data_IF_610200274770
#
_entry.id   IF_610200274770
#
_cell.length_a   1.000
_cell.length_b   1.000
_cell.length_c   1.000
_cell.angle_alpha   90.00
_cell.angle_beta   90.00
_cell.angle_gamma   90.00
#
_symmetry.space_group_name_H-M   'P 1'
#
loop_
_entity.id
_entity.type
_entity.pdbx_description
1 polymer ?
#
# COMPACT_ATOMS: atom_id res chain seq x y z
N UNK A 1 -6.90 52.16 32.21
CA UNK A 1 -7.19 50.46 31.62
C UNK A 1 -7.85 50.14 31.13
N UNK A 2 -8.17 49.94 30.05
CA UNK A 2 -8.81 49.69 28.85
C UNK A 2 -9.07 47.97 29.04
N UNK A 3 -10.21 47.21 28.75
CA UNK A 3 -10.10 45.84 29.00
C UNK A 3 -10.51 45.49 27.82
N UNK A 4 -10.07 45.13 26.69
CA UNK A 4 -10.52 44.31 25.67
C UNK A 4 -11.03 43.09 25.94
N UNK A 5 -11.88 42.80 26.23
CA UNK A 5 -12.99 41.77 25.49
C UNK A 5 -12.92 40.79 24.46
N UNK A 6 -11.93 40.01 24.18
CA UNK A 6 -11.74 38.90 23.08
C UNK A 6 -12.88 37.60 22.96
N UNK A 7 -13.74 38.08 21.69
CA UNK A 7 -14.69 37.42 21.81
C UNK A 7 -14.73 36.17 20.73
N UNK A 8 -14.48 34.81 21.65
CA UNK A 8 -14.02 33.83 20.95
C UNK A 8 -15.02 33.53 19.56
N UNK A 9 -15.17 33.53 18.39
CA UNK A 9 -16.07 33.04 17.63
C UNK A 9 -16.19 31.41 17.45
N UNK A 10 -16.85 30.87 17.82
CA UNK A 10 -17.00 29.05 18.02
C UNK A 10 -18.03 29.46 16.42
N UNK A 11 -16.80 28.81 15.40
CA UNK A 11 -17.52 28.09 14.19
C UNK A 11 -18.02 26.57 14.30
N UNK A 12 -19.38 26.63 14.63
CA UNK A 12 -20.01 25.52 14.57
C UNK A 12 -20.48 24.94 13.08
N UNK A 13 -19.68 23.91 12.97
CA UNK A 13 -19.55 22.83 11.51
C UNK A 13 -21.34 22.50 11.83
N UNK A 14 -22.61 22.83 11.45
CA UNK A 14 -23.38 22.43 11.02
C UNK A 14 -23.20 20.86 9.94
N UNK A 15 -23.53 19.76 10.69
CA UNK A 15 -23.25 18.91 10.00
C UNK A 15 -24.98 18.39 9.63
N UNK A 16 -25.35 18.96 8.09
CA UNK A 16 -26.90 19.09 7.39
C UNK A 16 -26.86 17.50 7.79
N UNK A 17 -28.47 17.63 8.36
CA UNK A 17 -28.71 15.73 8.67
C UNK A 17 -30.05 15.97 6.92
N UNK A 18 -29.24 15.12 6.31
CA UNK A 18 -30.24 14.66 5.28
C UNK A 18 -31.77 14.54 5.21
N UNK A 19 -32.45 14.64 4.25
CA UNK A 19 -34.07 14.73 4.52
C UNK A 19 -34.53 12.95 5.20
N UNK A 20 -34.79 13.08 6.12
CA UNK A 20 -35.48 11.58 6.71
C UNK A 20 -36.70 11.09 5.95
N UNK A 21 -36.80 10.34 5.19
CA UNK A 21 -37.75 9.79 4.23
C UNK A 21 -38.78 9.40 5.23
N UNK A 22 -39.59 10.41 5.80
CA UNK A 22 -41.14 9.89 6.53
C UNK A 22 -41.60 8.19 5.93
N UNK A 23 -41.33 7.49 6.15
CA UNK A 23 -42.12 5.81 5.97
C UNK A 23 -44.12 6.15 6.26
N UNK A 24 -44.77 6.38 5.22
CA UNK A 24 -45.77 6.77 5.54
C UNK A 24 -46.97 6.08 5.97
N UNK A 25 -47.43 5.73 6.81
CA UNK A 25 -47.77 4.62 7.46
C UNK A 25 -48.85 3.98 6.55
N UNK A 26 -49.30 2.75 6.59
CA UNK A 26 -49.93 2.17 5.20
C UNK A 26 -51.69 2.72 5.40
N UNK A 27 -51.89 2.90 4.76
CA UNK A 27 -53.97 3.19 4.46
C UNK A 27 -53.88 2.86 5.56
N UNK A 28 -55.36 3.35 6.09
CA UNK A 28 -56.42 2.46 7.06
C UNK A 28 -57.50 1.53 6.33
N UNK A 29 -56.90 0.30 6.93
CA UNK A 29 -57.72 -0.89 6.84
C UNK A 29 -56.82 -2.16 5.41
N UNK A 30 -55.66 -1.77 5.43
CA UNK A 30 -54.69 -2.40 4.58
C UNK A 30 -54.66 -3.45 5.72
N UNK A 31 -54.94 -4.43 5.40
CA UNK A 31 -54.57 -6.33 5.50
C UNK A 31 -53.62 -6.90 4.51
N UNK A 32 -52.38 -6.83 5.50
CA UNK A 32 -51.46 -7.84 4.57
C UNK A 32 -51.89 -8.91 4.20
N UNK A 33 -51.50 -9.36 2.49
CA UNK A 33 -51.84 -10.63 1.95
C UNK A 33 -50.90 -11.54 3.01
N UNK A 34 -51.31 -12.86 3.73
CA UNK A 34 -50.73 -13.65 4.28
C UNK A 34 -50.15 -14.74 4.43
N UNK A 35 -49.99 -15.04 2.56
CA UNK A 35 -49.55 -15.90 1.86
C UNK A 35 -49.46 -14.94 0.21
N UNK A 36 -48.65 -14.99 -0.43
CA UNK A 36 -48.47 -14.50 -1.39
C UNK A 36 -48.06 -15.48 -2.30
N UNK A 37 -48.68 -16.53 -3.27
CA UNK A 37 -47.63 -17.54 -4.05
C UNK A 37 -46.53 -16.88 -4.94
N UNK A 38 -45.24 -17.29 -4.25
CA UNK A 38 -44.37 -17.15 -5.54
C UNK A 38 -44.09 -17.74 -7.09
N UNK A 39 -43.73 -16.72 -8.01
CA UNK A 39 -43.37 -17.21 -9.45
C UNK A 39 -42.49 -18.58 -9.28
N UNK A 40 -42.42 -19.13 -10.15
CA UNK A 40 -41.05 -20.31 -9.92
C UNK A 40 -40.05 -19.88 -10.55
N UNK A 41 -39.90 -18.20 -10.75
CA UNK A 41 -38.71 -18.22 -11.06
C UNK A 41 -38.19 -17.64 -9.44
N UNK A 42 -38.80 -16.67 -8.74
CA UNK A 42 -38.67 -16.31 -7.61
C UNK A 42 -38.43 -17.46 -6.45
N UNK A 43 -39.57 -18.40 -6.93
CA UNK A 43 -38.92 -19.59 -5.77
C UNK A 43 -37.05 -19.67 -6.08
N UNK A 44 -36.81 -20.44 -7.57
CA UNK A 44 -35.29 -20.39 -7.91
C UNK A 44 -34.77 -19.51 -6.79
N UNK A 45 -35.21 -18.23 -6.91
CA UNK A 45 -34.08 -16.92 -6.42
C UNK A 45 -34.13 -17.20 -4.94
N UNK A 46 -35.48 -17.38 -4.31
CA UNK A 46 -34.99 -17.55 -2.55
C UNK A 46 -34.40 -18.86 -2.72
N UNK A 47 -34.25 -20.31 -3.38
CA UNK A 47 -33.42 -21.52 -3.03
C UNK A 47 -32.33 -21.03 -3.16
N UNK A 48 -31.58 -20.43 -4.47
CA UNK A 48 -30.31 -19.90 -4.68
C UNK A 48 -29.91 -18.91 -3.15
N UNK A 49 -30.61 -18.25 -2.54
CA UNK A 49 -30.45 -17.23 -1.59
C UNK A 49 -30.34 -18.31 -0.12
N UNK A 50 -30.90 -19.17 -0.28
CA UNK A 50 -31.14 -20.04 0.83
C UNK A 50 -29.37 -20.74 1.13
N UNK A 51 -29.22 -21.22 -0.23
CA UNK A 51 -27.98 -21.89 -0.46
C UNK A 51 -26.72 -21.00 -0.13
N UNK A 52 -27.00 -19.79 -0.34
CA UNK A 52 -25.51 -18.67 0.25
C UNK A 52 -25.37 -18.28 1.56
N UNK A 53 -26.91 -18.48 2.46
CA UNK A 53 -27.63 -18.34 3.83
C UNK A 53 -26.99 -19.85 4.45
N UNK A 54 -26.91 -20.79 3.80
CA UNK A 54 -26.59 -22.11 4.42
C UNK A 54 -24.93 -22.20 4.39
N UNK A 55 -24.57 -21.32 3.29
CA UNK A 55 -23.06 -21.80 3.27
C UNK A 55 -21.66 -21.55 4.63
N UNK A 56 -21.37 -22.89 4.54
CA UNK A 56 -20.80 -22.70 5.95
C UNK A 56 -19.24 -21.31 5.57
N UNK A 57 -19.59 -20.50 6.27
CA UNK A 57 -18.14 -19.63 6.50
C UNK A 57 -18.01 -19.63 7.93
N UNK A 58 -16.74 -20.80 8.40
CA UNK A 58 -16.25 -21.23 9.59
C UNK A 58 -15.17 -19.62 10.14
N UNK A 59 -15.54 -19.12 11.13
CA UNK A 59 -14.80 -18.06 11.67
C UNK A 59 -13.21 -18.61 11.99
N UNK A 60 -12.23 -17.72 12.09
CA UNK A 60 -10.78 -18.08 12.25
C UNK A 60 -10.67 -16.95 13.67
N UNK A 61 -9.66 -17.44 14.80
CA UNK A 61 -9.21 -16.83 15.58
C UNK A 61 -8.54 -15.43 14.93
N UNK A 62 -9.19 -14.27 15.18
CA UNK A 62 -7.79 -13.24 15.07
C UNK A 62 -7.27 -12.60 16.11
N UNK A 63 -5.86 -11.87 15.89
CA UNK A 63 -5.33 -10.75 16.68
C UNK A 63 -5.84 -10.15 17.54
N UNK A 64 -5.97 -10.08 19.28
CA UNK A 64 -6.63 -9.17 19.80
C UNK A 64 -8.00 -9.83 20.59
N UNK A 65 -8.62 -11.32 20.07
CA UNK A 65 -9.20 -11.73 20.59
C UNK A 65 -11.03 -11.11 19.79
N UNK A 66 -10.21 -11.03 18.33
CA UNK A 66 -11.48 -10.58 17.12
C UNK A 66 -11.87 -12.34 17.17
N UNK A 67 -13.05 -12.10 16.09
CA UNK A 67 -13.80 -13.29 15.24
C UNK A 67 -13.38 -12.51 14.05
N UNK A 68 -12.78 -13.46 13.21
CA UNK A 68 -12.29 -13.01 11.88
C UNK A 68 -13.38 -14.02 10.76
N UNK A 69 -13.97 -13.59 9.72
CA UNK A 69 -15.03 -14.35 8.50
C UNK A 69 -13.84 -13.90 7.08
N UNK A 70 -14.13 -14.92 6.48
CA UNK A 70 -13.88 -14.81 5.09
C UNK A 70 -14.92 -14.21 4.23
N UNK A 71 -14.54 -12.55 3.97
CA UNK A 71 -15.13 -12.19 2.50
C UNK A 71 -16.14 -12.65 1.62
N UNK A 72 -17.59 -12.96 1.78
CA UNK A 72 -17.90 -13.37 0.49
C UNK A 72 -18.07 -15.28 0.39
N UNK A 73 -17.30 -15.75 1.48
CA UNK A 73 -17.34 -17.44 1.75
C UNK A 73 -19.02 -17.41 2.26
N UNK A 74 -19.87 -16.74 2.37
CA UNK A 74 -21.04 -17.06 3.11
C UNK A 74 -21.22 -15.94 3.92
N UNK A 75 -22.61 -15.77 4.93
CA UNK A 75 -23.29 -15.54 5.34
C UNK A 75 -22.53 -15.26 6.37
N UNK A 76 -21.52 -14.28 7.08
CA UNK A 76 -21.45 -14.02 8.59
C UNK A 76 -22.42 -13.43 9.24
N UNK A 77 -21.97 -14.17 10.66
CA UNK A 77 -23.08 -13.88 11.97
C UNK A 77 -22.65 -13.31 13.29
N UNK A 78 -22.80 -12.32 13.41
CA UNK A 78 -22.49 -11.58 14.95
C UNK A 78 -23.53 -11.90 15.90
N UNK A 79 -23.19 -12.85 16.24
CA UNK A 79 -23.94 -13.02 18.39
C UNK A 79 -23.99 -11.75 19.25
N UNK A 80 -24.93 -11.38 19.53
CA UNK A 80 -24.44 -10.33 20.57
C UNK A 80 -25.62 -10.84 21.59
N UNK A 81 -25.20 -9.98 23.08
CA UNK A 81 -26.07 -9.94 23.99
C UNK A 81 -26.76 -8.73 24.56
N UNK A 82 -27.63 -8.56 24.99
CA UNK A 82 -28.42 -7.15 25.86
C UNK A 82 -26.97 -6.79 26.93
N UNK A 83 -27.09 -5.65 26.66
CA UNK A 83 -26.25 -5.16 27.80
C UNK A 83 -24.55 -5.19 27.58
N UNK A 84 -24.41 -5.41 26.48
CA UNK A 84 -22.98 -5.86 25.83
C UNK A 84 -22.48 -5.17 24.63
N UNK A 85 -21.43 -4.58 24.03
CA UNK A 85 -20.91 -3.95 22.87
C UNK A 85 -20.38 -5.14 21.99
N UNK A 86 -21.01 -5.02 20.55
CA UNK A 86 -20.46 -5.81 19.66
C UNK A 86 -19.96 -4.93 18.98
N UNK A 87 -18.86 -4.92 17.82
CA UNK A 87 -18.09 -4.70 16.96
C UNK A 87 -18.16 -5.21 15.72
N UNK A 88 -18.52 -4.74 14.57
CA UNK A 88 -18.00 -5.14 13.41
C UNK A 88 -17.10 -4.03 12.71
N UNK A 89 -15.75 -4.44 12.78
CA UNK A 89 -14.74 -4.02 11.90
C UNK A 89 -14.33 -4.29 10.76
N UNK A 90 -14.79 -3.08 9.62
CA UNK A 90 -14.35 -3.04 8.27
C UNK A 90 -12.98 -2.90 7.91
N UNK A 91 -12.51 -3.08 6.78
CA UNK A 91 -10.95 -2.90 6.64
C UNK A 91 -10.95 -1.44 7.02
N UNK A 92 -9.52 -1.67 7.14
CA UNK A 92 -8.59 -0.02 7.59
C UNK A 92 -8.36 0.72 6.29
N UNK A 93 -9.39 2.10 6.15
CA UNK A 93 -9.06 2.62 4.96
C UNK A 93 -10.40 2.81 4.10
N UNK A 94 -11.54 1.90 4.54
CA UNK A 94 -12.42 1.82 3.89
C UNK A 94 -13.42 3.34 4.51
N UNK A 95 -14.59 3.55 3.70
CA UNK A 95 -15.16 4.73 3.90
C UNK A 95 -16.42 4.51 4.07
N UNK A 96 -17.19 5.01 4.98
CA UNK A 96 -18.84 4.38 4.85
C UNK A 96 -19.50 5.10 3.94
N UNK A 97 -20.43 4.34 2.95
CA UNK A 97 -21.09 5.20 1.94
C UNK A 97 -22.59 5.15 2.49
N UNK A 98 -23.11 6.32 3.79
CA UNK A 98 -24.53 6.11 3.83
C UNK A 98 -24.51 5.36 5.16
N UNK A 99 -25.51 5.94 5.90
CA UNK A 99 -26.37 4.75 7.19
C UNK A 99 -26.12 3.33 7.29
N UNK A 100 -25.78 2.60 8.12
CA UNK A 100 -26.16 0.73 8.32
C UNK A 100 -27.89 1.00 8.20
N UNK A 101 -28.16 -0.01 7.15
CA UNK A 101 -29.63 -0.46 7.16
C UNK A 101 -29.81 -1.75 8.06
N UNK A 102 -30.49 -1.64 8.89
CA UNK A 102 -30.93 -3.11 9.62
C UNK A 102 -32.33 -3.27 9.51
N UNK A 103 -32.92 -4.86 9.31
CA UNK A 103 -33.98 -5.10 9.53
C UNK A 103 -34.84 -4.59 10.39
N UNK A 104 -34.67 -4.63 11.58
CA UNK A 104 -35.71 -4.42 12.95
C UNK A 104 -34.45 -3.01 13.49
N UNK A 105 -34.78 -2.37 13.19
CA UNK A 105 -34.53 -0.61 13.81
C UNK A 105 -34.74 -0.45 15.11
N UNK A 106 -36.04 -0.95 15.56
CA UNK A 106 -36.62 -0.59 16.99
C UNK A 106 -35.66 -1.56 18.20
N UNK A 107 -35.23 -2.57 17.82
CA UNK A 107 -34.73 -3.67 19.10
C UNK A 107 -33.24 -3.57 18.88
N UNK A 108 -32.71 -3.12 17.71
CA UNK A 108 -30.89 -2.99 17.87
C UNK A 108 -30.85 -1.44 17.62
N UNK A 109 -29.93 -0.90 18.47
CA UNK A 109 -28.94 0.37 18.37
C UNK A 109 -27.63 0.07 17.69
N UNK A 110 -27.69 1.04 16.24
CA UNK A 110 -26.47 0.59 15.70
C UNK A 110 -25.67 2.07 15.50
N UNK A 111 -24.51 2.01 15.73
CA UNK A 111 -23.86 3.45 15.73
C UNK A 111 -22.18 3.11 14.95
N UNK A 112 -22.29 3.98 14.06
CA UNK A 112 -21.29 4.27 13.05
C UNK A 112 -19.75 4.79 14.25
N UNK A 113 -18.62 4.05 14.19
CA UNK A 113 -17.56 4.67 14.61
C UNK A 113 -16.48 4.62 14.24
N UNK A 114 -15.37 5.18 14.36
CA UNK A 114 -13.79 4.64 13.87
C UNK A 114 -12.80 4.74 14.86
N UNK A 115 -11.65 3.98 14.84
CA UNK A 115 -10.73 4.22 15.48
C UNK A 115 -9.29 4.15 14.72
N UNK A 116 -8.17 4.87 15.37
CA UNK A 116 -6.68 4.88 14.23
C UNK A 116 -7.14 6.55 13.58
N UNK A 117 -5.98 6.96 13.29
CA UNK A 117 -5.94 8.05 12.51
C UNK A 117 -5.55 7.69 11.23
N UNK A 118 -5.89 9.14 10.25
CA UNK A 118 -5.76 9.31 9.36
C UNK A 118 -6.13 8.41 7.67
N UNK A 119 -5.44 7.83 6.44
CA UNK A 119 -6.33 7.16 5.94
C UNK A 119 -6.65 5.51 6.41
N UNK A 120 -5.36 5.26 7.26
CA UNK A 120 -5.35 3.87 7.86
C UNK A 120 -6.56 3.65 8.83
N UNK A 121 -6.97 4.73 9.05
CA UNK A 121 -8.72 5.07 10.32
C UNK A 121 -9.52 3.02 9.83
N UNK A 122 -9.58 2.63 11.04
CA UNK A 122 -10.74 1.47 11.05
C UNK A 122 -11.93 2.08 10.96
N UNK A 123 -12.96 1.71 10.27
CA UNK A 123 -14.57 1.95 10.37
C UNK A 123 -15.10 0.96 11.14
N UNK A 124 -16.25 0.91 12.10
CA UNK A 124 -16.12 -0.03 12.86
C UNK A 124 -17.73 0.46 13.21
N UNK A 125 -18.40 -0.67 13.01
CA UNK A 125 -20.21 -0.73 13.36
C UNK A 125 -20.51 -1.28 14.96
N UNK A 126 -20.50 -0.47 15.87
CA UNK A 126 -21.34 -0.68 17.46
C UNK A 126 -22.63 -1.00 17.01
N UNK A 127 -22.60 -2.55 17.69
CA UNK A 127 -24.19 -3.27 17.76
C UNK A 127 -24.78 -3.73 18.88
N UNK A 128 -25.95 -3.21 19.28
CA UNK A 128 -26.30 -3.06 20.59
C UNK A 128 -28.20 -3.66 20.69
N UNK A 129 -27.92 -5.13 21.11
CA UNK A 129 -29.56 -5.53 21.12
C UNK A 129 -30.49 -5.07 22.27
N UNK A 130 -31.68 -4.73 22.40
CA UNK A 130 -32.75 -4.07 23.75
C UNK A 130 -32.79 -5.48 24.04
N UNK A 131 -32.80 -6.37 23.60
CA UNK A 131 -33.57 -7.89 24.25
C UNK A 131 -32.94 -9.25 23.75
N UNK A 132 -33.09 -10.23 24.47
CA UNK A 132 -32.59 -11.73 23.96
C UNK A 132 -33.30 -12.20 23.19
N UNK A 133 -32.95 -12.63 22.34
CA UNK A 133 -33.96 -13.86 20.82
C UNK A 133 -34.43 -12.88 19.95
N UNK A 134 -33.50 -12.23 19.84
CA UNK A 134 -33.80 -11.11 18.54
C UNK A 134 -32.86 -12.03 17.07
N UNK A 135 -33.31 -11.57 15.87
CA UNK A 135 -32.88 -12.57 14.57
C UNK A 135 -33.24 -11.28 13.57
N UNK A 136 -32.41 -10.65 12.97
CA UNK A 136 -32.41 -9.73 11.93
C UNK A 136 -31.32 -9.56 10.90
N UNK A 137 -30.94 -8.55 9.91
CA UNK A 137 -30.07 -8.44 9.40
C UNK A 137 -29.53 -7.20 9.06
N UNK A 138 -27.96 -6.83 8.80
CA UNK A 138 -27.81 -5.66 8.89
C UNK A 138 -26.81 -5.52 7.58
N UNK A 139 -27.30 -4.61 6.81
CA UNK A 139 -26.75 -4.15 5.30
C UNK A 139 -25.71 -3.21 6.21
N UNK A 140 -24.23 -3.00 5.50
CA UNK A 140 -23.29 -1.91 5.73
C UNK A 140 -22.72 -1.52 4.02
N UNK A 141 -23.00 -0.45 3.87
CA UNK A 141 -22.46 0.23 2.25
C UNK A 141 -20.96 0.73 2.42
N UNK A 142 -19.88 0.30 1.99
CA UNK A 142 -18.86 1.56 2.24
C UNK A 142 -17.98 1.72 0.61
N UNK A 143 -17.28 2.22 0.01
CA UNK A 143 -15.97 2.87 -0.69
C UNK A 143 -15.98 1.69 -1.66
N UNK A 144 -16.12 0.26 -1.24
CA UNK A 144 -15.41 -0.09 -1.85
C UNK A 144 -16.22 -1.58 -2.24
N UNK A 145 -17.61 -1.99 -1.01
CA UNK A 145 -18.17 -2.91 -1.14
C UNK A 145 -19.34 -3.34 0.08
N UNK A 146 -20.36 -3.91 0.13
CA UNK A 146 -21.76 -4.20 0.65
C UNK A 146 -20.93 -5.28 1.80
N UNK A 147 -21.79 -5.38 3.07
CA UNK A 147 -21.48 -6.44 4.15
C UNK A 147 -22.50 -6.28 4.41
N UNK A 148 -23.05 -7.92 4.00
CA UNK A 148 -24.30 -8.53 4.61
C UNK A 148 -24.41 -9.19 5.76
N UNK A 149 -24.90 -9.07 6.91
CA UNK A 149 -24.19 -9.80 8.13
C UNK A 149 -26.04 -9.93 8.63
N UNK A 150 -25.88 -11.51 9.29
CA UNK A 150 -26.94 -11.71 10.46
C UNK A 150 -26.38 -11.21 11.29
N UNK A 151 -27.70 -10.65 12.18
CA UNK A 151 -27.79 -10.30 14.09
C UNK A 151 -28.19 -11.34 14.63
N UNK A 152 -27.97 -11.75 15.71
CA UNK A 152 -28.57 -12.66 16.65
C UNK A 152 -28.01 -11.99 18.08
N UNK A 153 -29.13 -12.07 19.04
CA UNK A 153 -29.03 -11.73 20.78
C UNK A 153 -29.39 -12.96 20.79
N UNK A 154 -28.37 -13.18 21.97
CA UNK A 154 -28.54 -14.61 23.02
C UNK A 154 -28.18 -13.78 24.34
N UNK A 155 -28.92 -14.55 25.41
CA UNK A 155 -29.27 -13.61 26.52
C UNK A 155 -28.01 -13.57 27.23
N UNK A 156 -26.74 -14.32 27.52
CA UNK A 156 -25.42 -14.07 27.71
C UNK A 156 -24.24 -14.69 26.61
N UNK A 157 -24.68 -14.83 26.05
CA UNK A 157 -23.53 -15.48 24.27
C UNK A 157 -23.23 -13.94 23.97
N UNK A 158 -21.81 -13.38 23.52
CA UNK A 158 -21.43 -12.73 22.57
C UNK A 158 -20.10 -12.86 22.48
N UNK A 159 -20.16 -12.15 20.83
CA UNK A 159 -18.81 -11.76 20.09
C UNK A 159 -18.36 -10.63 20.44
N UNK A 160 -17.33 -10.26 21.08
CA UNK A 160 -17.09 -8.61 21.17
C UNK A 160 -16.52 -8.17 20.05
N UNK A 161 -15.93 -8.46 18.88
CA UNK A 161 -14.97 -7.92 17.72
C UNK A 161 -15.38 -9.51 16.74
N UNK A 162 -16.10 -8.50 15.85
CA UNK A 162 -16.25 -9.42 14.10
C UNK A 162 -14.95 -8.54 13.22
N UNK A 163 -14.23 -9.20 12.43
CA UNK A 163 -13.72 -8.49 11.49
C UNK A 163 -13.44 -9.63 10.07
N UNK A 164 -13.24 -9.11 9.05
CA UNK A 164 -13.20 -9.99 7.68
C UNK A 164 -11.90 -10.07 7.01
N UNK A 165 -11.72 -10.93 6.41
CA UNK A 165 -10.71 -11.13 5.70
C UNK A 165 -10.99 -11.13 4.45
N UNK A 166 -9.42 -10.50 3.14
CA UNK A 166 -10.19 -10.30 2.49
C UNK A 166 -8.85 -11.25 1.00
N UNK A 167 -8.85 -12.20 1.25
CA UNK A 167 -8.37 -13.08 0.58
C UNK A 167 -7.62 -12.81 -1.37
N UNK A 168 -9.28 -12.46 -2.19
CA UNK A 168 -8.73 -12.39 -3.28
C UNK A 168 -8.25 -10.53 -3.60
N UNK A 169 -8.07 -9.67 -2.27
CA UNK A 169 -7.15 -8.33 -2.56
C UNK A 169 -5.77 -8.48 -1.90
N UNK A 170 -5.98 -9.44 -1.19
CA UNK A 170 -4.53 -9.86 -0.46
C UNK A 170 -3.60 -10.67 -1.75
N UNK A 171 -4.48 -11.23 -2.01
CA UNK A 171 -3.57 -12.08 -3.44
C UNK A 171 -3.19 -11.13 -4.65
N UNK A 172 -4.18 -10.07 -5.10
CA UNK A 172 -4.03 -9.43 -6.22
C UNK A 172 -3.13 -8.26 -5.27
N UNK A 173 -2.77 -7.39 -4.44
CA UNK A 173 -1.81 -6.69 -3.48
C UNK A 173 -0.27 -7.46 -4.27
N UNK A 174 -0.24 -8.91 -3.29
CA UNK A 174 0.81 -9.30 -3.56
C UNK A 174 1.55 -9.93 -4.88
N UNK A 175 0.66 -10.01 -5.65
CA UNK A 175 0.85 -9.66 -7.00
C UNK A 175 1.22 -8.42 -7.81
N UNK A 176 0.73 -7.70 -7.56
CA UNK A 176 1.45 -6.71 -8.14
C UNK A 176 2.45 -5.93 -7.44
N UNK A 177 3.14 -6.02 -5.92
CA UNK A 177 4.07 -5.92 -4.76
C UNK A 177 5.14 -6.62 -6.41
N UNK A 178 4.97 -7.89 -6.55
CA UNK A 178 5.61 -9.14 -6.94
C UNK A 178 6.05 -8.62 -8.49
N UNK A 179 4.54 -8.25 -9.05
CA UNK A 179 5.02 -7.51 -10.37
C UNK A 179 5.98 -6.81 -10.52
N UNK A 180 5.78 -5.50 -9.46
CA UNK A 180 6.76 -4.25 -9.10
C UNK A 180 8.02 -4.53 -9.25
N UNK A 181 8.09 -5.70 -8.36
CA UNK A 181 9.76 -5.77 -7.61
C UNK A 181 10.28 -6.21 -8.81
N UNK A 182 9.66 -7.13 -9.96
CA UNK A 182 10.15 -7.83 -10.79
C UNK A 182 10.66 -6.73 -12.16
N UNK A 183 9.53 -5.83 -12.29
CA UNK A 183 9.82 -4.83 -12.60
C UNK A 183 10.98 -3.58 -12.78
N UNK A 184 11.14 -3.66 -11.50
CA UNK A 184 12.57 -3.16 -10.96
C UNK A 184 13.75 -3.89 -11.21
N UNK A 185 13.73 -5.65 -11.01
CA UNK A 185 14.66 -5.84 -11.12
C UNK A 185 14.86 -6.26 -12.61
N UNK A 186 14.29 -6.10 -13.39
CA UNK A 186 14.30 -6.31 -15.05
C UNK A 186 15.12 -4.87 -15.79
N UNK A 187 14.35 -3.63 -15.31
CA UNK A 187 14.82 -2.41 -15.25
C UNK A 187 16.34 -2.40 -15.24
N UNK A 188 16.79 -2.70 -13.79
CA UNK A 188 17.77 -2.66 -13.40
C UNK A 188 18.77 -3.48 -14.21
N UNK A 189 18.45 -4.49 -15.10
CA UNK A 189 19.08 -5.32 -15.71
C UNK A 189 19.61 -4.90 -16.89
N UNK A 190 17.84 -4.62 -17.19
CA UNK A 190 18.05 -3.52 -18.77
C UNK A 190 18.58 -1.99 -18.68
N UNK A 191 19.34 -1.96 -17.72
CA UNK A 191 19.80 -0.73 -17.52
C UNK A 191 21.67 -1.01 -17.56
N UNK A 192 21.71 -2.70 -17.33
CA UNK A 192 23.05 -2.74 -17.35
C UNK A 192 23.42 -3.58 -18.62
N UNK A 193 22.02 -4.27 -19.13
CA UNK A 193 22.37 -4.49 -20.46
C UNK A 193 23.14 -3.86 -21.45
N UNK A 194 22.51 -2.61 -21.76
CA UNK A 194 23.30 -1.66 -23.45
C UNK A 194 24.73 -2.27 -23.67
N UNK A 195 25.39 -2.22 -21.71
CA UNK A 195 27.24 -2.10 -22.06
C UNK A 195 27.51 -4.02 -21.76
N UNK A 196 26.44 -4.92 -21.58
CA UNK A 196 26.49 -6.32 -22.14
C UNK A 196 26.04 -6.87 -23.09
N UNK A 197 25.36 -6.21 -24.20
CA UNK A 197 24.55 -6.55 -25.35
C UNK A 197 25.42 -6.34 -26.65
N UNK A 198 26.86 -5.51 -26.55
CA UNK A 198 27.67 -5.31 -27.69
C UNK A 198 28.82 -5.88 -27.03
N UNK A 199 29.26 -6.91 -26.57
CA UNK A 199 30.72 -7.31 -26.14
C UNK A 199 31.53 -7.26 -27.39
N UNK A 200 31.39 -7.56 -28.62
CA UNK A 200 31.93 -7.25 -29.52
C UNK A 200 32.27 -5.61 -29.89
N UNK A 201 31.43 -4.69 -29.34
CA UNK A 201 31.86 -2.71 -29.23
C UNK A 201 32.67 -2.80 -27.93
N UNK A 202 32.93 -3.25 -27.14
CA UNK A 202 33.84 -3.42 -25.45
C UNK A 202 35.17 -2.98 -26.11
N UNK A 203 35.72 -1.58 -26.09
CA UNK A 203 37.08 -1.40 -25.53
C UNK A 203 37.55 -1.71 -24.82
N UNK A 204 38.90 -2.51 -23.96
CA UNK A 204 38.98 -2.87 -22.88
C UNK A 204 40.54 -1.93 -22.83
N UNK A 205 40.99 -1.47 -23.84
CA UNK A 205 42.60 -0.85 -23.93
C UNK A 205 42.97 0.73 -23.18
N UNK A 206 42.46 0.08 -21.69
CA UNK A 206 43.27 1.20 -21.05
C UNK A 206 43.84 0.75 -20.22
N UNK A 207 44.90 1.09 -19.62
CA UNK A 207 46.05 1.23 -18.61
C UNK A 207 45.62 1.98 -17.55
N UNK A 208 45.57 1.20 -16.38
CA UNK A 208 45.54 2.00 -15.08
C UNK A 208 46.61 1.79 -14.22
N UNK A 209 47.67 3.27 -14.24
CA UNK A 209 48.82 3.62 -13.20
C UNK A 209 48.34 4.33 -11.91
N UNK A 210 49.21 4.14 -10.74
CA UNK A 210 49.07 4.71 -9.73
C UNK A 210 47.93 4.32 -8.76
N UNK A 211 47.75 4.79 -7.64
CA UNK A 211 46.66 4.70 -6.20
C UNK A 211 47.08 3.66 -5.50
N UNK A 212 45.96 3.07 -4.65
CA UNK A 212 46.11 2.17 -3.72
C UNK A 212 44.43 1.05 -4.08
N UNK A 213 44.51 -0.14 -3.59
CA UNK A 213 43.62 -0.43 -3.75
C UNK A 213 42.56 -0.30 -3.93
N UNK A 214 42.10 0.36 -3.23
CA UNK A 214 40.48 1.02 -2.87
C UNK A 214 40.15 1.97 -3.59
N UNK A 215 40.63 2.90 -4.50
CA UNK A 215 40.56 3.67 -5.35
C UNK A 215 40.74 3.28 -6.95
N UNK A 216 41.43 2.02 -6.93
CA UNK A 216 42.00 2.02 -8.55
C UNK A 216 40.68 1.11 -9.11
N UNK A 217 40.03 1.24 -10.20
CA UNK A 217 39.13 0.25 -11.05
C UNK A 217 40.03 -0.64 -10.97
N UNK A 218 38.97 -1.78 -11.40
CA UNK A 218 38.87 -3.28 -11.20
C UNK A 218 39.12 -3.29 -12.57
N UNK A 219 37.89 -2.44 -13.78
CA UNK A 219 38.58 -2.30 -14.55
C UNK A 219 37.93 -1.24 -15.57
N UNK A 220 38.72 -0.71 -16.47
CA UNK A 220 37.89 0.61 -17.51
C UNK A 220 37.83 0.17 -18.68
N UNK A 221 36.47 0.34 -19.67
CA UNK A 221 36.21 0.15 -20.93
C UNK A 221 35.49 0.62 -21.09
N UNK A 222 34.88 0.98 -22.66
CA UNK A 222 34.39 2.06 -23.19
C UNK A 222 33.51 1.19 -24.50
N UNK A 223 32.09 1.29 -24.50
CA UNK A 223 31.21 1.34 -25.87
C UNK A 223 31.38 2.06 -27.09
N UNK A 224 32.44 2.74 -27.51
CA UNK A 224 31.73 3.69 -28.52
C UNK A 224 31.81 5.01 -27.90
N UNK A 225 30.79 4.99 -27.39
CA UNK A 225 30.17 6.86 -26.62
C UNK A 225 30.41 6.81 -25.57
N UNK A 226 30.33 6.07 -24.17
CA UNK A 226 30.30 5.89 -23.04
C UNK A 226 31.72 5.60 -22.40
N UNK A 227 32.71 5.73 -21.19
CA UNK A 227 33.46 4.78 -20.66
C UNK A 227 32.85 4.68 -19.22
N UNK A 228 33.21 3.39 -18.87
CA UNK A 228 33.28 2.59 -17.67
C UNK A 228 34.08 2.62 -16.94
N UNK A 229 34.14 2.72 -15.53
CA UNK A 229 35.07 2.28 -14.53
C UNK A 229 34.47 1.81 -13.95
N UNK A 230 34.72 0.25 -13.53
CA UNK A 230 34.10 -0.36 -12.23
C UNK A 230 34.97 -0.65 -11.01
N UNK A 231 34.83 -0.09 -10.06
CA UNK A 231 35.11 0.35 -9.07
C UNK A 231 35.12 -0.92 -7.85
N UNK A 232 35.82 -1.07 -7.05
CA UNK A 232 36.25 -2.04 -6.06
C UNK A 232 35.00 -1.89 -5.15
N UNK A 233 34.22 -3.23 -4.29
CA UNK A 233 33.14 -3.40 -4.33
C UNK A 233 33.43 -2.26 -2.16
N UNK A 234 34.28 -2.23 -2.24
CA UNK A 234 34.75 -1.64 -0.68
C UNK A 234 34.38 0.18 -0.95
N UNK A 235 34.37 0.75 -1.86
CA UNK A 235 33.75 1.81 -2.12
C UNK A 235 32.71 2.06 -1.64
N UNK A 236 31.46 1.45 -1.56
CA UNK A 236 30.31 1.64 -1.25
C UNK A 236 30.26 2.40 0.26
N UNK A 237 31.17 2.13 1.33
CA UNK A 237 31.10 2.34 2.75
C UNK A 237 32.71 3.36 3.27
N UNK A 238 33.05 4.15 1.89
CA UNK A 238 34.02 5.11 1.66
C UNK A 238 33.87 6.43 0.66
N UNK A 239 34.88 7.34 1.60
CA UNK A 239 34.98 8.55 0.43
C UNK A 239 35.32 7.88 -0.99
N UNK A 240 33.90 8.27 -1.78
CA UNK A 240 34.14 7.94 -3.29
C UNK A 240 35.39 9.54 -3.95
N UNK A 241 36.33 8.62 -4.84
CA UNK A 241 37.08 9.21 -5.67
C UNK A 241 36.38 10.34 -6.59
N UNK A 242 37.15 11.55 -6.81
CA UNK A 242 36.58 12.58 -8.15
C UNK A 242 37.29 12.06 -9.34
N UNK A 243 36.05 12.03 -10.25
CA UNK A 243 37.16 11.70 -11.68
C UNK A 243 37.46 13.56 -12.41
N UNK A 244 38.62 13.15 -12.73
CA UNK A 244 38.39 14.75 -13.74
C UNK A 244 39.25 13.99 -14.83
N UNK A 245 38.59 14.51 -16.03
CA UNK A 245 39.24 14.39 -17.49
C UNK A 245 40.68 15.13 -17.60
N UNK A 246 41.49 14.43 -18.33
CA UNK A 246 43.06 15.55 -18.61
C UNK A 246 42.42 16.16 -20.20
N UNK A 247 42.30 17.21 -20.10
CA UNK A 247 42.68 18.05 -21.54
C UNK A 247 43.63 17.94 -22.39
N UNK A 248 43.62 18.18 -23.65
CA UNK A 248 45.38 18.15 -24.33
C UNK A 248 46.41 19.14 -23.85
N UNK A 249 45.66 20.37 -23.08
CA UNK A 249 46.81 21.49 -22.39
C UNK A 249 46.62 20.08 -20.79
N UNK A 250 46.90 19.38 -20.71
CA UNK A 250 47.78 18.85 -19.48
C UNK A 250 46.52 19.15 -18.27
N UNK A 251 45.42 19.70 -18.07
CA UNK A 251 44.66 19.97 -16.79
C UNK A 251 43.72 18.89 -16.62
N UNK A 252 43.57 18.72 -15.47
CA UNK A 252 42.35 18.08 -15.31
C UNK A 252 40.75 18.88 -15.31
N UNK A 253 39.70 18.30 -15.96
CA UNK A 253 38.48 19.20 -16.05
C UNK A 253 37.65 18.35 -15.43
N UNK A 254 37.04 18.94 -14.56
CA UNK A 254 35.56 17.91 -13.81
C UNK A 254 34.45 18.09 -14.90
N UNK A 255 34.68 16.08 -14.89
CA UNK A 255 33.08 15.95 -15.96
C UNK A 255 32.01 15.53 -15.30
N UNK A 256 30.90 15.76 -16.35
CA UNK A 256 29.57 14.87 -15.20
C UNK A 256 29.85 13.58 -15.63
N UNK A 257 29.53 13.09 -14.47
CA UNK A 257 29.44 11.11 -14.40
C UNK A 257 28.34 11.25 -13.66
N UNK A 258 28.00 9.94 -13.99
CA UNK A 258 26.84 8.72 -12.95
C UNK A 258 27.68 7.60 -12.31
N UNK A 259 27.29 7.37 -10.79
CA UNK A 259 27.68 6.45 -10.14
C UNK A 259 26.79 5.69 -9.43
N UNK A 260 26.20 4.37 -10.69
CA UNK A 260 25.74 3.36 -10.70
C UNK A 260 25.98 1.79 -9.75
N UNK A 261 25.89 1.85 -8.68
CA UNK A 261 26.26 0.68 -7.48
C UNK A 261 27.91 1.04 -7.44
N UNK A 262 28.68 0.64 -7.80
CA UNK A 262 30.28 0.98 -8.23
C UNK A 262 30.98 0.96 -9.09
N UNK A 263 30.18 1.34 -10.49
CA UNK A 263 30.41 2.16 -11.70
C UNK A 263 30.23 3.45 -11.75
N UNK A 264 31.50 4.02 -12.48
CA UNK A 264 31.29 5.81 -12.62
C UNK A 264 31.05 5.37 -14.19
N UNK A 265 29.82 5.98 -14.60
CA UNK A 265 29.60 6.05 -16.38
C UNK A 265 29.88 7.28 -16.64
N UNK A 266 30.84 7.44 -17.24
CA UNK A 266 30.69 9.03 -18.38
C UNK A 266 30.19 9.13 -19.63
N UNK A 267 30.00 10.07 -19.89
CA UNK A 267 28.63 10.01 -21.34
C UNK A 267 29.72 10.83 -22.53
N UNK A 268 30.97 10.69 -22.30
CA UNK A 268 31.77 10.37 -23.50
C UNK A 268 32.93 9.77 -23.65
N UNK A 269 33.88 9.61 -24.50
CA UNK A 269 35.46 8.70 -24.27
C UNK A 269 36.03 9.76 -23.76
N UNK A 270 37.60 9.24 -23.61
CA UNK A 270 38.52 10.00 -22.87
C UNK A 270 39.83 9.09 -23.18
N UNK A 271 41.07 10.42 -23.57
CA UNK A 271 42.57 9.30 -23.73
C UNK A 271 42.92 9.63 -22.63
N UNK A 272 42.95 10.44 -21.47
CA UNK A 272 43.47 10.37 -20.25
C UNK A 272 42.55 11.27 -19.10
N UNK A 273 42.40 10.83 -18.05
CA UNK A 273 41.75 10.78 -16.47
C UNK A 273 42.11 10.30 -15.83
N UNK A 274 42.15 11.33 -14.62
CA UNK A 274 42.73 11.32 -13.19
C UNK A 274 41.38 10.88 -12.15
N UNK A 275 41.73 9.75 -11.22
CA UNK A 275 40.56 9.47 -10.12
C UNK A 275 41.42 10.10 -8.34
N UNK A 276 40.70 10.85 -8.22
CA UNK A 276 41.70 11.85 -7.19
C UNK A 276 40.63 11.81 -5.98
N UNK A 277 41.30 10.89 -4.65
CA UNK A 277 40.92 11.18 -3.11
C UNK A 277 41.15 12.25 -2.96
N UNK A 278 40.58 12.90 -1.73
CA UNK A 278 41.67 13.68 -0.53
C UNK A 278 42.52 14.84 -0.66
N UNK A 279 42.24 15.17 -1.95
CA UNK A 279 43.06 16.42 -2.64
C UNK A 279 42.56 17.78 -1.70
N UNK A 280 43.66 18.04 -0.83
CA UNK A 280 43.17 19.61 -0.40
C UNK A 280 44.79 20.28 -0.66
N UNK A 281 44.75 21.95 0.10
CA UNK A 281 46.01 22.76 -0.25
C UNK A 281 47.19 22.06 0.41
N UNK A 282 47.48 21.08 1.10
CA UNK A 282 47.95 21.00 1.89
C UNK A 282 48.68 19.32 1.74
N UNK A 283 47.83 18.24 1.16
CA UNK A 283 48.04 16.92 0.53
C UNK A 283 47.70 17.00 -0.60
N UNK A 284 48.74 16.50 -1.32
CA UNK A 284 48.91 15.46 -2.48
C UNK A 284 47.81 14.19 -2.71
N UNK A 285 47.09 14.23 -2.91
CA UNK A 285 45.84 13.12 -2.51
C UNK A 285 45.99 12.12 -2.94
N UNK A 286 45.46 10.89 -2.78
CA UNK A 286 45.62 9.44 -3.75
C UNK A 286 45.25 9.86 -5.28
N UNK A 287 45.90 9.56 -6.34
CA UNK A 287 45.67 9.25 -7.33
C UNK A 287 45.96 8.31 -8.50
N UNK A 288 45.07 8.07 -9.60
CA UNK A 288 45.02 6.85 -10.10
C UNK A 288 45.28 7.70 -11.50
N UNK A 289 45.47 7.11 -12.18
CA UNK A 289 45.80 7.32 -13.71
C UNK A 289 45.37 6.56 -14.56
N UNK A 290 44.09 7.01 -15.76
CA UNK A 290 43.55 6.16 -16.04
C UNK A 290 44.18 6.75 -17.77
N UNK A 291 45.01 6.02 -18.52
CA UNK A 291 44.97 6.23 -20.43
C UNK A 291 44.47 5.37 -20.71
N UNK A 292 43.72 5.48 -22.06
CA UNK A 292 43.66 4.82 -23.54
C UNK A 292 44.94 4.56 -24.01
N UNK A 293 44.48 3.27 -24.42
CA UNK A 293 46.15 2.58 -25.33
C UNK A 293 45.51 2.74 -26.88
N UNK A 294 46.30 3.54 -27.30
CA UNK A 294 46.20 3.64 -28.76
C UNK A 294 45.65 1.82 -29.29
N UNK A 295 44.92 1.96 -30.48
CA UNK A 295 44.31 0.93 -31.11
C UNK A 295 45.60 0.28 -31.77
N UNK A 296 45.93 -0.96 -31.48
CA UNK A 296 47.02 -1.14 -32.41
C UNK A 296 46.55 -1.98 -33.92
#
# INVERSE_FOLDING_TARGET
>A
MRVVCLTLVVCAVAFGQGPSVAVSPPPAGYKPKTDVALSPTATEAVRVSEGFRAESNPPSPGPDGRVVYTFGAGLATLVCAPLRICILELQPGEKLNGEPQIGDSLRWQITPAAYGTGIDGTPVIVVKPTAPGLDTNLLVTTDRRAYYLRLLSKPEDYVSRVAFEYPAEDNNRRWQEHMLTERSRQSEKAELLPALVTAERLNFGYDVKGGNEHIRPLRVFDDGEKTYLQMPAEMKNREAPVLLIVGNDGKGEVTNYRVQRQTYIVDRLFDRAHLVLGAGKKNKGLTVEISRSPKG
#
